data_IF_321357963906
#
_entry.id   IF_321357963906
#
_cell.length_a   1.000
_cell.length_b   1.000
_cell.length_c   1.000
_cell.angle_alpha   90.00
_cell.angle_beta   90.00
_cell.angle_gamma   90.00
#
_symmetry.space_group_name_H-M   'P 1'
#
loop_
_entity.id
_entity.type
_entity.pdbx_description
1 polymer ?
#
# COMPACT_ATOMS: atom_id res chain seq x y z
N UNK A 1 -4.87 15.15 14.13
CA UNK A 1 -5.58 14.18 13.38
C UNK A 1 -4.11 13.65 12.40
N UNK A 2 -4.04 12.39 12.38
CA UNK A 2 -2.44 11.96 11.30
C UNK A 2 -3.58 12.37 10.04
N UNK A 3 -2.48 12.61 8.88
CA UNK A 3 -2.98 12.48 7.67
C UNK A 3 -3.03 11.35 7.48
N UNK A 4 -3.85 10.85 6.64
CA UNK A 4 -3.92 9.54 5.48
C UNK A 4 -2.50 8.93 4.97
N UNK A 5 -2.11 7.31 5.37
CA UNK A 5 -0.84 7.34 4.61
C UNK A 5 -0.54 7.31 2.77
N UNK A 6 -1.71 7.11 2.57
CA UNK A 6 -1.88 7.31 1.19
C UNK A 6 -2.06 9.07 0.61
N UNK A 7 -2.06 9.97 1.53
CA UNK A 7 -1.27 11.92 1.03
C UNK A 7 -0.31 11.83 1.31
N UNK A 8 0.75 11.15 1.93
CA UNK A 8 1.91 11.62 2.21
C UNK A 8 2.92 12.19 1.44
N UNK A 9 2.86 11.08 0.43
CA UNK A 9 3.77 11.55 -0.92
C UNK A 9 2.85 11.76 -2.38
N UNK A 10 3.06 12.04 -3.17
CA UNK A 10 2.46 12.25 -4.39
C UNK A 10 2.28 10.73 -5.31
N UNK A 11 3.17 10.20 -4.94
CA UNK A 11 3.45 8.53 -5.68
C UNK A 11 2.79 7.59 -5.02
N UNK A 12 2.36 7.74 -3.50
CA UNK A 12 1.83 6.69 -2.69
C UNK A 12 1.22 5.26 -3.42
N UNK A 13 0.21 6.03 -3.85
CA UNK A 13 -0.85 4.88 -5.03
C UNK A 13 -0.13 4.10 -5.51
N UNK A 14 0.96 4.78 -6.65
CA UNK A 14 1.78 3.73 -7.66
C UNK A 14 2.60 2.89 -6.43
N UNK A 15 2.94 3.51 -5.80
CA UNK A 15 3.82 2.44 -4.85
C UNK A 15 3.29 1.39 -4.52
N UNK A 16 1.95 1.26 -3.61
CA UNK A 16 1.28 0.82 -3.42
C UNK A 16 0.71 -0.45 -4.41
N UNK A 17 0.94 0.02 -5.40
CA UNK A 17 0.28 -0.97 -6.69
C UNK A 17 1.48 -1.89 -7.09
N UNK A 18 2.37 -1.55 -7.33
CA UNK A 18 3.57 -1.90 -8.18
C UNK A 18 3.89 -3.13 -6.88
N UNK A 19 4.15 -2.79 -5.56
CA UNK A 19 4.44 -3.60 -4.32
C UNK A 19 3.34 -4.37 -4.57
N UNK A 20 2.14 -4.50 -4.83
CA UNK A 20 0.35 -5.22 -5.21
C UNK A 20 0.87 -6.39 -6.34
N UNK A 21 1.02 -5.36 -7.53
CA UNK A 21 1.61 -6.31 -8.15
C UNK A 21 2.51 -7.48 -8.31
N UNK A 22 3.66 -7.14 -7.84
CA UNK A 22 5.25 -7.46 -7.99
C UNK A 22 5.00 -8.61 -6.66
N UNK A 23 4.30 -7.99 -5.80
CA UNK A 23 4.26 -9.65 -4.89
C UNK A 23 3.20 -10.20 -4.80
N UNK A 24 2.12 -10.03 -5.72
CA UNK A 24 0.92 -10.97 -6.04
C UNK A 24 1.67 -11.87 -6.93
N UNK A 25 2.46 -11.41 -7.77
CA UNK A 25 2.81 -12.64 -9.01
C UNK A 25 4.27 -13.23 -8.68
N UNK A 26 5.14 -12.88 -7.70
CA UNK A 26 6.15 -13.41 -7.36
C UNK A 26 6.08 -14.97 -6.46
N UNK A 27 7.10 -16.03 -6.89
CA UNK A 27 7.22 -17.14 -6.38
C UNK A 27 7.27 -17.44 -4.76
N UNK A 28 7.65 -16.47 -4.56
CA UNK A 28 8.37 -16.13 -3.43
C UNK A 28 7.31 -15.46 -2.42
N UNK A 29 6.35 -15.80 -1.38
CA UNK A 29 5.01 -15.25 -0.94
C UNK A 29 5.57 -14.11 0.21
N UNK A 30 6.46 -14.31 0.58
CA UNK A 30 7.50 -13.33 1.50
C UNK A 30 8.96 -13.65 1.39
N UNK A 31 9.90 -11.91 1.28
CA UNK A 31 10.92 -11.77 1.32
C UNK A 31 11.74 -10.51 2.13
N UNK A 32 12.76 -10.50 2.47
CA UNK A 32 13.50 -9.51 3.12
C UNK A 32 13.17 -7.73 2.21
N UNK A 33 13.28 -6.79 3.13
CA UNK A 33 12.74 -5.66 2.19
C UNK A 33 13.75 -5.28 1.27
N UNK A 34 15.29 -5.55 1.22
CA UNK A 34 15.90 -5.28 0.15
C UNK A 34 15.41 -6.39 -0.96
N UNK A 35 15.18 -7.40 -0.79
CA UNK A 35 14.57 -8.23 -2.04
C UNK A 35 13.65 -7.62 -2.66
N UNK A 36 12.53 -7.49 -1.68
CA UNK A 36 11.63 -6.49 -2.49
C UNK A 36 11.89 -5.35 -2.94
N UNK A 37 12.54 -4.24 -2.76
CA UNK A 37 13.22 -3.39 -3.30
C UNK A 37 13.92 -3.41 -4.80
N UNK A 38 14.86 -5.04 -5.15
CA UNK A 38 15.11 -5.11 -6.11
C UNK A 38 14.23 -5.48 -7.39
N UNK A 39 13.00 -6.81 -6.61
CA UNK A 39 12.23 -6.73 -7.44
C UNK A 39 11.27 -5.62 -7.80
N UNK A 40 11.17 -4.71 -7.23
CA UNK A 40 9.92 -3.84 -7.44
C UNK A 40 10.40 -2.36 -8.50
N UNK A 41 11.79 -1.92 -7.75
CA UNK A 41 12.10 -1.00 -8.45
C UNK A 41 13.78 -1.31 -9.02
N UNK A 42 14.13 -2.24 -8.61
CA UNK A 42 15.42 -2.94 -9.38
C UNK A 42 16.97 -1.79 -8.62
N UNK A 43 16.37 -1.60 -7.28
CA UNK A 43 17.43 -1.23 -6.64
C UNK A 43 17.25 -1.51 -4.92
N UNK A 44 18.32 -2.42 -4.45
CA UNK A 44 18.02 -2.71 -3.35
C UNK A 44 18.49 -1.75 -1.89
N UNK A 45 19.25 -0.16 -2.07
CA UNK A 45 19.12 0.49 -1.14
C UNK A 45 17.38 1.26 -1.06
N UNK A 46 16.72 1.28 -2.30
CA UNK A 46 15.74 1.42 -1.45
C UNK A 46 14.75 0.90 -0.94
N UNK A 47 15.19 -0.32 0.10
CA UNK A 47 14.86 -1.22 1.06
C UNK A 47 13.74 -0.74 2.19
N UNK A 48 14.56 0.45 2.52
CA UNK A 48 13.87 1.26 3.53
C UNK A 48 12.61 2.04 3.09
N UNK A 49 12.62 2.70 1.84
CA UNK A 49 11.67 3.15 0.98
C UNK A 49 10.14 2.22 1.18
N UNK A 50 10.81 1.22 0.75
CA UNK A 50 10.02 -0.50 0.54
C UNK A 50 9.04 -0.74 2.26
N UNK A 51 10.01 -1.04 3.01
CA UNK A 51 9.91 -0.99 4.41
C UNK A 51 8.43 -0.08 4.89
N UNK A 52 9.05 1.30 4.59
CA UNK A 52 8.10 2.13 5.16
C UNK A 52 6.47 2.32 4.60
N UNK A 53 6.57 2.14 3.08
CA UNK A 53 5.23 1.97 2.45
C UNK A 53 4.25 0.19 2.62
N UNK A 54 5.24 -0.76 3.21
CA UNK A 54 4.46 -1.99 3.69
C UNK A 54 4.38 -1.29 5.33
N UNK A 55 4.50 -0.63 6.24
CA UNK A 55 4.26 -0.39 7.58
C UNK A 55 3.04 0.28 7.44
N UNK A 56 2.76 1.36 6.36
CA UNK A 56 1.94 2.41 6.12
C UNK A 56 1.08 1.99 5.52
N UNK A 57 0.97 0.83 5.01
CA UNK A 57 -0.65 0.09 3.94
C UNK A 57 -0.78 -1.33 5.06
N UNK A 58 -1.06 -1.54 6.38
CA UNK A 58 -1.12 -2.64 6.73
C UNK A 58 -1.97 -3.73 5.88
N UNK A 59 -3.16 -2.80 5.43
CA UNK A 59 -4.31 -3.58 4.73
C UNK A 59 -3.84 -4.40 3.42
N UNK A 60 -2.83 -4.07 3.12
CA UNK A 60 -2.14 -5.05 1.86
C UNK A 60 -1.31 -5.84 2.44
N UNK A 61 -0.29 -5.27 3.16
CA UNK A 61 1.36 -5.91 3.52
C UNK A 61 1.04 -6.28 4.86
N UNK A 62 1.60 -7.28 5.13
CA UNK A 62 2.19 -7.79 6.39
C UNK A 62 3.98 -7.96 6.66
N UNK A 63 4.01 -7.40 8.12
CA UNK A 63 5.48 -7.60 8.40
C UNK A 63 5.52 -9.24 9.10
N UNK A 64 6.71 -9.64 9.08
CA UNK A 64 6.97 -10.84 10.21
C UNK A 64 6.82 -10.76 11.27
N UNK A 65 6.83 -11.85 12.05
CA UNK A 65 7.02 -11.49 13.69
C UNK A 65 8.50 -11.03 13.78
N UNK A 66 9.70 -11.74 13.04
CA UNK A 66 11.40 -11.03 13.02
C UNK A 66 11.43 -9.47 13.15
N UNK A 67 10.38 -8.64 12.02
CA UNK A 67 10.12 -7.30 11.30
C UNK A 67 11.45 -7.03 10.07
N UNK A 68 11.86 -8.48 9.56
CA UNK A 68 12.92 -8.38 8.36
C UNK A 68 12.38 -8.64 7.07
N UNK A 69 10.93 -9.23 7.32
CA UNK A 69 10.52 -9.55 6.01
C UNK A 69 9.19 -8.81 5.47
N UNK A 70 8.89 -8.85 4.64
CA UNK A 70 7.16 -8.37 4.07
C UNK A 70 6.86 -9.68 2.93
N UNK A 71 5.05 -9.74 3.15
CA UNK A 71 4.40 -10.64 2.28
C UNK A 71 2.91 -9.88 1.82
N UNK A 72 2.50 -10.05 0.80
CA UNK A 72 0.56 -10.01 0.56
C UNK A 72 0.04 -10.12 2.15
N UNK A 73 -1.28 -9.63 3.14
CA UNK A 73 -1.68 -10.57 3.97
C UNK A 73 -2.81 -11.22 2.93
N UNK A 74 -2.86 -11.37 1.98
CA UNK A 74 -3.94 -12.28 1.14
C UNK A 74 -3.20 -13.38 1.05
N UNK A 75 -1.77 -13.35 0.47
CA UNK A 75 -1.40 -14.53 -0.29
C UNK A 75 -0.58 -14.91 1.40
N UNK A 76 -0.71 -14.90 2.40
CA UNK A 76 -0.21 -15.50 4.16
C UNK A 76 -1.31 -16.41 4.09
N UNK A 77 -2.58 -16.30 3.44
CA UNK A 77 -4.17 -16.75 3.77
C UNK A 77 -3.79 -17.99 2.96
N UNK A 78 -3.30 -18.26 1.66
CA UNK A 78 -3.48 -19.07 1.10
C UNK A 78 -2.57 -20.81 1.87
N UNK A 79 -2.39 -21.56 0.82
CA UNK A 79 -1.90 -23.32 1.82
C UNK A 79 -0.40 -22.56 1.58
N UNK A 80 0.71 -23.02 1.71
CA UNK A 80 1.75 -23.42 1.55
C UNK A 80 2.57 -24.80 0.86
N UNK A 81 1.66 -25.11 -0.59
CA UNK A 81 1.48 -26.20 -1.20
C UNK A 81 2.37 -26.07 -2.82
N UNK A 82 3.07 -24.71 -2.37
CA UNK A 82 3.67 -24.17 -4.58
C UNK A 82 5.11 -24.45 -4.11
N UNK A 83 5.30 -25.28 -5.23
CA UNK A 83 7.10 -25.32 -5.23
C UNK A 83 7.43 -23.77 -6.02
N UNK A 84 8.47 -22.96 -5.82
CA UNK A 84 8.91 -22.18 -6.58
C UNK A 84 9.55 -22.18 -8.10
N UNK A 85 10.13 -23.40 -8.14
CA UNK A 85 11.69 -24.56 -8.76
C UNK A 85 10.51 -24.65 -9.61
N UNK A 86 9.68 -25.76 -9.73
CA UNK A 86 8.76 -25.78 -10.57
C UNK A 86 7.40 -25.15 -10.86
N UNK A 87 7.11 -24.22 -10.53
CA UNK A 87 5.91 -23.35 -10.50
C UNK A 87 4.84 -24.19 -10.39
N UNK A 88 4.57 -25.53 -9.81
CA UNK A 88 3.34 -26.22 -9.66
C UNK A 88 2.91 -26.57 -7.98
N UNK A 89 1.73 -26.32 -8.03
CA UNK A 89 1.02 -27.30 -6.79
C UNK A 89 1.52 -28.67 -6.38
N UNK A 90 1.96 -28.96 -5.09
CA UNK A 90 2.08 -30.02 -4.69
C UNK A 90 1.38 -30.53 -3.25
N UNK A 91 1.07 -32.14 -3.48
CA UNK A 91 0.24 -32.48 -2.86
C UNK A 91 0.70 -32.48 -1.21
N UNK A 92 0.37 -32.46 -0.39
CA UNK A 92 0.68 -32.76 1.41
C UNK A 92 1.08 -34.49 1.12
N UNK A 93 1.27 -35.06 0.37
CA UNK A 93 1.77 -36.72 0.68
C UNK A 93 2.74 -36.48 -0.19
N UNK A 94 3.33 -35.49 -0.71
CA UNK A 94 4.36 -35.29 -2.01
C UNK A 94 5.41 -34.00 -0.55
N UNK A 95 4.75 -33.15 0.28
CA UNK A 95 5.52 -31.98 0.71
C UNK A 95 6.06 -33.10 1.90
N UNK A 96 5.45 -33.56 2.57
CA UNK A 96 6.05 -34.62 4.02
C UNK A 96 6.93 -35.40 3.37
N UNK A 97 6.65 -36.00 1.93
CA UNK A 97 8.03 -36.47 1.70
C UNK A 97 9.63 -35.51 1.03
N UNK A 98 9.00 -34.80 1.55
CA UNK A 98 10.73 -33.33 0.77
C UNK A 98 11.58 -33.71 1.97
N UNK A 99 12.90 -33.44 1.65
CA UNK A 99 13.59 -32.81 2.68
C UNK A 99 13.68 -31.64 3.29
N UNK A 100 14.39 -30.88 4.30
CA UNK A 100 13.94 -29.93 4.88
C UNK A 100 14.38 -28.55 4.25
N UNK A 101 15.57 -28.89 3.32
CA UNK A 101 15.98 -28.21 2.38
C UNK A 101 15.05 -27.65 0.94
N UNK A 102 14.60 -28.74 0.44
CA UNK A 102 13.05 -28.89 -0.58
C UNK A 102 12.01 -28.05 0.09
N UNK A 103 11.57 -28.70 1.66
CA UNK A 103 10.58 -27.77 2.41
C UNK A 103 10.77 -26.01 2.25
N UNK A 104 11.72 -25.45 2.11
CA UNK A 104 12.51 -23.88 1.98
C UNK A 104 12.27 -23.36 0.71
N UNK A 105 11.78 -24.49 -0.11
CA UNK A 105 11.87 -24.12 -1.77
C UNK A 105 9.95 -24.22 -1.89
N UNK A 106 8.92 -24.70 -0.81
CA UNK A 106 7.62 -24.55 -1.03
C UNK A 106 7.65 -23.28 -0.71
N UNK A 107 6.59 -22.99 -0.92
CA UNK A 107 5.52 -21.36 -1.09
C UNK A 107 4.36 -21.26 -0.74
N UNK A 108 3.99 -20.34 -1.12
CA UNK A 108 2.26 -20.40 -1.64
C UNK A 108 2.11 -19.51 -2.50
N UNK A 109 1.01 -20.16 -3.27
CA UNK A 109 0.61 -19.79 -4.95
C UNK A 109 0.76 -18.37 -5.04
N UNK A 110 1.44 -17.64 -6.08
CA UNK A 110 0.84 -16.15 -7.04
C UNK A 110 -0.59 -16.32 -6.60
N UNK A 111 -0.98 -14.67 -6.74
CA UNK A 111 -1.95 -14.79 -6.53
C UNK A 111 -2.61 -14.67 -8.43
N UNK A 112 -4.10 -14.71 -8.26
CA UNK A 112 -4.90 -14.66 -9.39
C UNK A 112 -4.51 -13.11 -10.68
N UNK A 113 -4.49 -13.30 -11.73
CA UNK A 113 -4.57 -11.96 -12.37
C UNK A 113 -6.19 -10.95 -11.14
N UNK A 114 -7.44 -11.75 -11.11
CA UNK A 114 -8.46 -11.09 -10.63
C UNK A 114 -8.28 -11.00 -9.58
N UNK A 115 -7.32 -11.40 -8.35
CA UNK A 115 -6.81 -11.52 -6.95
C UNK A 115 -5.97 -9.79 -6.96
N UNK A 116 -5.19 -9.86 -7.84
CA UNK A 116 -4.21 -8.67 -7.85
C UNK A 116 -5.14 -7.69 -8.68
N UNK A 117 -6.16 -7.35 -9.40
CA UNK A 117 -7.00 -6.28 -10.15
C UNK A 117 -8.31 -6.08 -8.74
N UNK A 118 -7.96 -6.90 -7.56
CA UNK A 118 -9.34 -6.34 -6.81
C UNK A 118 -8.54 -5.78 -5.76
N UNK A 119 -7.32 -6.33 -5.40
CA UNK A 119 -6.22 -5.46 -4.74
C UNK A 119 -6.20 -4.06 -4.96
N UNK A 120 -5.48 -4.06 -6.01
CA UNK A 120 -5.42 -2.95 -6.79
C UNK A 120 -6.60 -1.84 -7.06
N UNK A 121 -8.00 -1.80 -7.05
CA UNK A 121 -9.05 -1.55 -7.15
C UNK A 121 -9.40 -1.10 -6.00
N UNK A 122 -9.05 -1.91 -5.10
CA UNK A 122 -9.40 -1.69 -3.22
C UNK A 122 -8.19 -0.41 -2.64
N UNK A 123 -7.09 -0.47 -3.51
CA UNK A 123 -6.36 0.82 -3.38
C UNK A 123 -6.80 2.38 -4.10
N UNK A 124 -6.73 2.08 -5.06
CA UNK A 124 -7.64 3.20 -5.63
C UNK A 124 -8.96 3.72 -4.73
N UNK A 125 -9.54 2.57 -4.22
CA UNK A 125 -11.20 3.38 -3.54
C UNK A 125 -9.95 3.49 -2.04
N UNK A 126 -9.79 3.11 -1.61
CA UNK A 126 -9.11 3.56 -0.50
C UNK A 126 -8.12 5.12 -0.64
N UNK A 127 -7.43 5.23 -1.38
CA UNK A 127 -6.47 7.04 -2.18
C UNK A 127 -7.59 7.74 -1.89
N UNK A 128 -8.82 7.45 -2.95
CA UNK A 128 -10.01 8.13 -3.38
C UNK A 128 -10.88 8.93 -2.31
N UNK A 129 -10.75 7.59 -1.07
CA UNK A 129 -11.93 8.30 0.03
C UNK A 129 -10.36 9.27 0.82
N UNK A 130 -9.69 8.84 1.16
CA UNK A 130 -8.81 9.63 1.58
C UNK A 130 -8.40 11.48 1.11
N UNK A 131 -8.50 11.28 -0.21
CA UNK A 131 -8.47 12.62 -1.00
C UNK A 131 -9.48 13.39 -0.69
N UNK A 132 -11.02 12.22 -0.72
CA UNK A 132 -12.11 13.19 -0.55
C UNK A 132 -12.11 13.57 1.18
N UNK A 133 -12.10 12.55 2.09
CA UNK A 133 -11.42 12.99 3.79
C UNK A 133 -10.84 14.31 3.75
N UNK A 134 -10.03 14.53 3.15
CA UNK A 134 -9.05 16.14 3.01
C UNK A 134 -9.55 17.21 2.66
N UNK A 135 -10.59 16.91 1.25
CA UNK A 135 -11.27 17.93 1.07
C UNK A 135 -12.31 18.43 1.60
N UNK A 136 -13.18 17.62 2.10
CA UNK A 136 -14.17 17.57 3.34
C UNK A 136 -13.53 18.48 4.52
N UNK A 137 -12.19 18.23 5.10
CA UNK A 137 -12.24 18.94 5.95
C UNK A 137 -11.68 20.37 5.70
N UNK A 138 -11.57 20.87 4.37
CA UNK A 138 -11.69 22.02 3.52
C UNK A 138 -13.15 22.96 3.81
N UNK A 139 -14.12 22.34 4.05
CA UNK A 139 -15.07 22.74 3.80
C UNK A 139 -15.48 24.38 4.23
N UNK A 140 -14.41 24.83 5.53
CA UNK A 140 -14.37 25.97 5.97
C UNK A 140 -14.39 26.85 5.02
N UNK A 141 -12.93 26.76 4.10
CA UNK A 141 -12.18 27.50 3.25
C UNK A 141 -13.31 28.66 2.58
N UNK A 142 -14.03 27.93 1.46
CA UNK A 142 -14.89 28.80 0.95
C UNK A 142 -16.21 29.90 2.09
N UNK A 143 -16.52 29.38 3.06
CA UNK A 143 -16.80 30.35 3.67
C UNK A 143 -16.49 31.19 4.93
N UNK A 144 -14.90 31.31 5.07
CA UNK A 144 -14.16 32.38 5.10
C UNK A 144 -13.39 32.98 4.54
N UNK A 145 -13.37 32.62 3.21
CA UNK A 145 -12.80 33.73 2.17
C UNK A 145 -13.94 34.43 1.97
N UNK A 146 -15.64 34.31 1.67
CA UNK A 146 -16.61 34.90 1.67
C UNK A 146 -17.11 35.87 2.77
N UNK A 147 -16.64 35.70 3.90
CA UNK A 147 -16.88 36.53 5.30
C UNK A 147 -15.65 37.37 5.30
N UNK A 148 -14.42 37.15 4.85
CA UNK A 148 -13.20 38.01 5.07
C UNK A 148 -13.45 39.13 4.07
N UNK A 149 -14.16 38.63 2.12
CA UNK A 149 -14.57 39.45 1.29
C UNK A 149 -15.23 40.52 1.67
N UNK A 150 -16.72 39.80 2.07
CA UNK A 150 -17.39 40.46 2.63
C UNK A 150 -17.25 42.01 3.78
N UNK A 151 -16.43 41.70 4.90
CA UNK A 151 -16.40 42.74 6.03
C UNK A 151 -15.69 44.01 5.44
N UNK A 152 -14.18 43.50 4.12
CA UNK A 152 -13.64 44.69 3.99
C UNK A 152 -14.75 45.55 3.30
N UNK A 153 -15.44 45.83 2.40
CA UNK A 153 -16.10 46.66 1.66
C UNK A 153 -17.19 47.29 2.58
N UNK A 154 -17.21 46.56 3.90
CA UNK A 154 -18.33 47.21 4.87
C UNK A 154 -17.75 47.94 6.02
N UNK A 155 -16.11 47.60 5.98
CA UNK A 155 -15.56 48.38 6.62
C UNK A 155 -14.76 49.82 6.21
N UNK A 156 -14.52 49.41 4.67
CA UNK A 156 -14.11 50.50 4.04
C UNK A 156 -15.29 51.63 3.81
N UNK A 157 -16.46 51.21 3.73
CA UNK A 157 -17.87 52.01 3.31
C UNK A 157 -17.95 52.83 4.33
N UNK A 158 -17.61 52.05 5.75
CA UNK A 158 -18.02 52.54 6.93
C UNK A 158 -16.92 53.75 7.46
N UNK A 159 -15.38 53.74 7.16
CA UNK A 159 -14.82 54.89 7.05
C UNK A 159 -14.51 56.10 6.54
N UNK A 160 -15.07 55.81 4.72
CA UNK A 160 -15.49 56.45 4.17
C UNK A 160 -16.70 57.72 4.84
N UNK A 161 -17.78 56.88 5.92
CA UNK A 161 -18.36 57.81 6.05
C UNK A 161 -18.36 58.89 7.34
N UNK A 162 -17.31 58.55 7.74
CA UNK A 162 -16.19 59.05 9.20
C UNK A 162 -15.46 60.38 8.34
N UNK A 163 -14.86 59.99 7.13
CA UNK A 163 -14.28 61.35 6.79
C UNK A 163 -14.94 62.44 5.68
#
# INVERSE_FOLDING_TARGET
MNASPYLKHENRLAEVIAAIQVMGKYRFYKLDFSKWADRISGDENEAKRWQNVFIEHPEFFRIDQTKKKASLVWRRNLPKDYNVDTRNEITKKDFLALSDDDKARISRRPLSNSDICMLIESAINLHARALQQKQDRRWWIPLTIGLVLGIIPFVIDKILEII
#
